data_IF_912245869328
#
_entry.id   IF_912245869328
#
_cell.length_a   1.000
_cell.length_b   1.000
_cell.length_c   1.000
_cell.angle_alpha   90.00
_cell.angle_beta   90.00
_cell.angle_gamma   90.00
#
_symmetry.space_group_name_H-M   'P 1'
#
loop_
_entity.id
_entity.type
_entity.pdbx_description
1 polymer ?
#
# COMPACT_ATOMS: atom_id res chain seq x y z
N UNK A 1 -3.82 -27.54 -7.06
CA UNK A 1 -5.30 -27.85 -7.77
C UNK A 1 -6.35 -28.39 -6.81
N UNK A 2 -6.27 -29.32 -6.53
CA UNK A 2 -7.57 -30.03 -5.58
C UNK A 2 -7.51 -29.22 -4.20
N UNK A 3 -6.38 -29.13 -3.53
CA UNK A 3 -6.31 -28.21 -2.21
C UNK A 3 -7.06 -26.88 -2.93
N UNK A 4 -6.91 -26.02 -3.91
CA UNK A 4 -7.35 -25.23 -3.92
C UNK A 4 -8.82 -24.75 -4.41
N UNK A 5 -9.43 -26.06 -5.05
CA UNK A 5 -10.65 -26.45 -5.36
C UNK A 5 -11.66 -25.96 -3.49
N UNK A 6 -11.09 -27.41 -2.83
CA UNK A 6 -11.33 -27.21 -1.52
C UNK A 6 -11.86 -25.89 -0.80
N UNK A 7 -10.20 -25.12 -0.84
CA UNK A 7 -10.63 -24.08 -0.21
C UNK A 7 -11.33 -23.11 -0.80
N UNK A 8 -11.14 -22.89 -2.35
CA UNK A 8 -12.36 -22.09 -2.85
C UNK A 8 -13.71 -22.43 -2.52
N UNK A 9 -14.01 -23.51 -2.14
CA UNK A 9 -15.45 -24.10 -2.01
C UNK A 9 -15.36 -23.72 -0.47
N UNK A 10 -14.66 -23.86 0.30
CA UNK A 10 -14.84 -23.72 1.98
C UNK A 10 -14.97 -21.96 2.31
N UNK A 11 -13.77 -21.39 1.40
CA UNK A 11 -14.31 -19.87 1.63
C UNK A 11 -15.39 -19.04 0.95
N UNK A 12 -15.89 -20.10 -0.38
CA UNK A 12 -17.18 -19.61 -1.01
C UNK A 12 -17.85 -19.69 0.18
N UNK A 13 -18.60 -20.94 0.85
CA UNK A 13 -18.66 -21.14 1.81
C UNK A 13 -18.89 -20.15 2.82
N UNK A 14 -17.66 -19.88 3.36
CA UNK A 14 -17.86 -19.02 4.58
C UNK A 14 -18.60 -17.55 3.86
N UNK A 15 -17.83 -17.05 3.07
CA UNK A 15 -18.34 -15.89 2.15
C UNK A 15 -19.93 -15.42 2.09
N UNK A 16 -21.06 -16.79 1.70
CA UNK A 16 -22.07 -16.18 1.25
C UNK A 16 -23.01 -16.81 2.68
N UNK A 17 -22.68 -17.85 3.43
CA UNK A 17 -23.81 -18.09 4.46
C UNK A 17 -23.23 -17.32 5.93
N UNK A 18 -21.67 -16.70 6.42
CA UNK A 18 -21.02 -16.76 7.30
C UNK A 18 -21.26 -14.95 7.52
N UNK A 19 -20.69 -14.12 6.52
CA UNK A 19 -20.12 -13.10 5.87
C UNK A 19 -21.80 -11.97 5.65
N UNK A 20 -21.48 -10.84 5.95
CA UNK A 20 -22.69 -10.24 5.79
C UNK A 20 -22.52 -10.00 4.16
N UNK A 21 -24.20 -10.67 3.63
CA UNK A 21 -25.12 -10.45 2.03
C UNK A 21 -25.28 -9.19 1.76
N UNK A 22 -25.01 -8.40 0.82
CA UNK A 22 -25.79 -7.08 0.49
C UNK A 22 -26.81 -7.15 -0.15
N UNK A 23 -27.86 -6.45 -0.16
CA UNK A 23 -29.22 -6.26 -0.14
C UNK A 23 -29.44 -6.41 -2.07
N UNK A 24 -29.73 -7.54 -2.52
CA UNK A 24 -30.22 -7.96 -4.13
C UNK A 24 -30.32 -6.70 -4.97
N UNK A 25 -31.19 -5.70 -4.47
CA UNK A 25 -31.58 -4.42 -4.69
C UNK A 25 -30.34 -3.66 -4.97
N UNK A 26 -29.22 -3.75 -4.30
CA UNK A 26 -27.91 -2.77 -4.42
C UNK A 26 -27.05 -3.71 -5.32
N UNK A 27 -26.85 -4.81 -4.81
CA UNK A 27 -25.50 -5.19 -5.47
C UNK A 27 -26.27 -6.61 -5.77
N UNK A 28 -26.20 -6.71 -7.37
CA UNK A 28 -27.60 -7.91 -8.42
C UNK A 28 -26.47 -9.01 -8.32
N UNK A 29 -27.09 -10.35 -8.82
CA UNK A 29 -25.68 -11.54 -8.87
C UNK A 29 -24.60 -11.70 -7.88
N UNK A 30 -25.05 -10.96 -6.53
CA UNK A 30 -23.61 -11.72 -5.46
C UNK A 30 -23.00 -13.06 -5.66
N UNK A 31 -24.09 -13.65 -5.20
CA UNK A 31 -23.68 -15.27 -5.40
C UNK A 31 -22.81 -15.48 -6.47
N UNK A 32 -22.90 -14.94 -7.48
CA UNK A 32 -22.68 -15.50 -9.39
C UNK A 32 -21.06 -14.77 -9.07
N UNK A 33 -20.82 -13.78 -8.61
CA UNK A 33 -19.71 -13.38 -8.25
C UNK A 33 -18.95 -13.90 -7.62
N UNK A 34 -19.00 -13.98 -6.14
CA UNK A 34 -18.32 -15.37 -5.67
C UNK A 34 -18.19 -16.51 -6.38
N UNK A 35 -18.98 -17.27 -6.57
CA UNK A 35 -18.78 -17.94 -7.42
C UNK A 35 -17.61 -18.08 -8.20
N UNK A 36 -17.95 -17.01 -9.13
CA UNK A 36 -17.07 -16.93 -10.47
C UNK A 36 -15.72 -16.68 -10.20
N UNK A 37 -15.33 -15.58 -9.32
CA UNK A 37 -13.81 -15.39 -8.57
C UNK A 37 -13.43 -16.96 -7.65
N UNK A 38 -14.33 -16.94 -7.21
CA UNK A 38 -13.65 -18.54 -6.75
C UNK A 38 -13.05 -19.50 -8.09
N UNK A 39 -13.77 -19.48 -9.13
CA UNK A 39 -13.71 -20.50 -10.13
C UNK A 39 -12.10 -19.53 -11.08
N UNK A 40 -12.25 -18.60 -11.27
CA UNK A 40 -10.76 -17.84 -10.98
C UNK A 40 -9.93 -18.28 -10.41
N UNK A 41 -9.86 -18.19 -9.38
CA UNK A 41 -8.72 -18.69 -8.86
C UNK A 41 -8.07 -20.05 -8.89
N UNK A 42 -8.76 -20.70 -9.04
CA UNK A 42 -9.26 -22.22 -9.62
C UNK A 42 -8.36 -22.58 -11.18
N UNK A 43 -8.58 -21.23 -11.54
CA UNK A 43 -7.76 -21.58 -13.05
C UNK A 43 -6.56 -20.98 -13.13
N UNK A 44 -6.55 -19.93 -12.21
CA UNK A 44 -4.93 -19.29 -12.12
C UNK A 44 -3.92 -20.59 -11.61
N UNK A 45 -4.58 -21.09 -10.54
CA UNK A 45 -3.68 -22.54 -10.04
C UNK A 45 -3.87 -23.86 -11.43
N UNK A 46 -4.16 -23.56 -12.28
CA UNK A 46 -3.73 -24.73 -13.29
C UNK A 46 -3.31 -24.19 -14.44
N UNK A 47 -2.63 -22.28 -14.16
CA UNK A 47 -1.71 -21.92 -14.56
C UNK A 47 -0.15 -21.89 -13.90
N UNK A 48 -0.53 -21.90 -12.91
CA UNK A 48 0.90 -21.88 -11.61
C UNK A 48 2.08 -22.78 -12.00
N UNK A 49 1.75 -24.00 -12.71
CA UNK A 49 3.29 -25.06 -13.00
C UNK A 49 3.60 -24.62 -14.37
N UNK A 50 2.93 -23.62 -15.12
CA UNK A 50 3.92 -22.82 -16.43
C UNK A 50 4.82 -21.99 -15.96
N UNK A 51 3.52 -21.02 -14.82
CA UNK A 51 4.68 -19.99 -14.94
C UNK A 51 5.56 -20.07 -13.97
N UNK A 52 5.86 -21.17 -12.97
CA UNK A 52 7.05 -21.64 -12.29
C UNK A 52 8.18 -22.31 -12.90
N UNK A 53 7.61 -22.98 -14.28
CA UNK A 53 8.47 -23.86 -15.41
C UNK A 53 8.90 -22.75 -16.00
N UNK A 54 8.20 -21.38 -16.31
CA UNK A 54 8.40 -20.37 -16.80
C UNK A 54 9.52 -19.83 -16.46
N UNK A 55 9.56 -18.83 -15.15
CA UNK A 55 10.27 -18.64 -14.22
C UNK A 55 11.89 -19.21 -14.01
N UNK A 56 11.91 -20.23 -13.31
CA UNK A 56 12.85 -21.30 -13.73
C UNK A 56 14.01 -21.29 -14.65
N UNK A 57 13.64 -21.35 -15.81
CA UNK A 57 14.01 -20.63 -16.75
C UNK A 57 14.50 -19.38 -18.02
N UNK A 58 14.03 -18.81 -16.74
CA UNK A 58 13.97 -17.19 -17.26
C UNK A 58 13.53 -17.32 -18.43
N UNK A 59 12.44 -17.33 -18.75
CA UNK A 59 11.57 -16.59 -19.62
C UNK A 59 10.72 -15.19 -19.50
N UNK A 60 11.43 -14.71 -19.35
CA UNK A 60 11.23 -13.08 -18.60
C UNK A 60 10.18 -12.58 -19.49
N UNK A 61 10.75 -12.58 -21.01
CA UNK A 61 9.65 -11.72 -22.21
C UNK A 61 8.38 -12.84 -22.20
N UNK A 62 8.20 -14.35 -22.09
CA UNK A 62 7.05 -14.59 -22.17
C UNK A 62 6.12 -14.37 -20.68
N UNK A 63 6.87 -13.94 -19.50
CA UNK A 63 5.85 -13.81 -18.72
C UNK A 63 5.34 -12.05 -18.72
N UNK A 64 6.16 -11.44 -18.93
CA UNK A 64 5.95 -9.86 -19.22
C UNK A 64 4.74 -9.76 -20.63
N UNK A 65 4.66 -10.28 -21.45
CA UNK A 65 4.11 -10.18 -22.80
C UNK A 65 2.47 -10.94 -22.09
N UNK A 66 2.59 -12.40 -21.70
CA UNK A 66 1.38 -12.89 -21.36
C UNK A 66 0.64 -12.07 -19.75
N UNK A 67 1.45 -11.08 -19.33
CA UNK A 67 1.11 -10.43 -17.82
C UNK A 67 0.47 -9.02 -18.44
N UNK A 68 1.11 -8.60 -19.05
CA UNK A 68 0.70 -7.70 -20.04
C UNK A 68 -0.82 -7.54 -20.73
N UNK A 69 -0.55 -8.81 -21.43
CA UNK A 69 -1.83 -8.57 -22.73
C UNK A 69 -2.92 -9.11 -22.06
N UNK A 70 -2.85 -10.42 -20.60
CA UNK A 70 -3.89 -10.27 -19.66
C UNK A 70 -4.89 -8.99 -19.34
N UNK A 71 -4.12 -8.37 -18.43
CA UNK A 71 -3.79 -7.11 -17.89
C UNK A 71 -4.78 -5.93 -18.88
N UNK A 72 -4.17 -5.96 -20.01
CA UNK A 72 -4.84 -5.22 -20.77
C UNK A 72 -6.28 -5.76 -21.54
N UNK A 73 -6.29 -7.13 -21.62
CA UNK A 73 -7.98 -7.73 -21.99
C UNK A 73 -9.05 -7.48 -21.20
N UNK A 74 -8.55 -7.53 -19.18
CA UNK A 74 -8.98 -7.19 -18.32
C UNK A 74 -9.79 -5.77 -18.24
N UNK A 75 -8.63 -5.25 -18.75
CA UNK A 75 -8.90 -3.36 -18.56
C UNK A 75 -9.88 -3.13 -19.27
N UNK A 76 -9.73 -3.32 -20.76
CA UNK A 76 -10.88 -3.13 -22.06
C UNK A 76 -11.79 -3.45 -21.48
N UNK A 77 -12.34 -4.94 -21.35
CA UNK A 77 -13.53 -5.20 -20.90
C UNK A 77 -14.21 -5.17 -19.66
N UNK A 78 -13.38 -4.53 -18.46
CA UNK A 78 -14.09 -3.90 -17.68
C UNK A 78 -14.29 -2.54 -18.16
N UNK A 79 -13.86 -1.64 -18.57
CA UNK A 79 -14.38 -0.12 -19.20
C UNK A 79 -15.01 0.02 -19.92
N UNK A 80 -15.22 -0.60 -21.15
CA UNK A 80 -16.07 -1.32 -22.29
C UNK A 80 -17.72 -1.76 -21.30
N UNK A 81 -17.75 -2.38 -20.45
CA UNK A 81 -18.66 -3.30 -19.75
C UNK A 81 -19.07 -2.22 -18.74
N UNK A 82 -18.37 -1.40 -18.01
CA UNK A 82 -19.16 -0.54 -16.93
C UNK A 82 -19.75 0.54 -17.82
N UNK A 83 -19.18 1.25 -18.76
CA UNK A 83 -19.67 1.98 -19.40
C UNK A 83 -21.12 1.84 -20.15
N UNK A 84 -21.06 0.51 -20.61
CA UNK A 84 -22.58 -0.04 -21.05
C UNK A 84 -23.46 -0.32 -20.36
N UNK A 85 -23.08 -1.24 -18.99
CA UNK A 85 -23.93 -1.73 -18.06
C UNK A 85 -23.92 -1.15 -16.52
N UNK A 86 -22.86 0.10 -16.51
CA UNK A 86 -22.97 0.52 -14.63
C UNK A 86 -23.75 -0.04 -13.29
N UNK A 87 -24.77 -0.79 -13.62
CA UNK A 87 -25.40 -1.14 -12.92
C UNK A 87 -24.98 -2.52 -12.07
N UNK A 88 -24.28 -3.10 -12.81
CA UNK A 88 -24.13 -4.65 -13.00
C UNK A 88 -22.68 -4.82 -12.50
N UNK A 89 -22.14 -3.53 -11.94
CA UNK A 89 -20.19 -3.47 -11.21
C UNK A 89 -19.93 -4.94 -10.85
N UNK A 90 -20.46 -5.91 -9.86
CA UNK A 90 -19.78 -6.95 -9.41
C UNK A 90 -19.68 -8.19 -10.60
N UNK A 91 -20.77 -7.78 -11.37
CA UNK A 91 -20.81 -9.10 -12.54
C UNK A 91 -19.92 -9.12 -13.42
N UNK A 92 -19.50 -7.23 -13.92
CA UNK A 92 -18.19 -6.91 -14.84
C UNK A 92 -17.28 -7.40 -13.74
N UNK A 93 -16.72 -7.15 -12.57
CA UNK A 93 -15.45 -6.86 -12.12
C UNK A 93 -15.06 -8.68 -11.79
N UNK A 94 -16.09 -9.68 -12.17
CA UNK A 94 -15.87 -11.20 -11.94
C UNK A 94 -15.68 -11.58 -13.66
N UNK A 95 -16.51 -11.33 -14.04
CA UNK A 95 -16.53 -11.61 -15.26
C UNK A 95 -14.60 -11.11 -16.24
N UNK A 96 -14.31 -10.23 -16.05
CA UNK A 96 -13.00 -9.52 -16.19
C UNK A 96 -12.07 -10.50 -15.54
N UNK A 97 -12.20 -10.67 -14.54
CA UNK A 97 -11.04 -11.39 -13.53
C UNK A 97 -10.65 -12.82 -14.44
N UNK A 98 -12.56 -13.29 -14.61
CA UNK A 98 -11.97 -14.54 -15.52
C UNK A 98 -11.63 -15.03 -16.76
N UNK A 99 -12.00 -13.76 -17.41
CA UNK A 99 -11.04 -13.12 -18.99
C UNK A 99 -9.71 -12.95 -18.62
N UNK A 100 -9.33 -12.59 -17.30
CA UNK A 100 -7.23 -11.87 -17.07
C UNK A 100 -7.26 -13.32 -17.04
N UNK A 101 -7.77 -14.36 -16.20
CA UNK A 101 -6.99 -16.07 -15.98
C UNK A 101 -6.63 -16.74 -16.67
N UNK A 102 -8.25 -16.38 -18.15
CA UNK A 102 -8.30 -17.58 -18.86
C UNK A 102 -7.16 -16.95 -20.03
N UNK A 103 -6.97 -16.19 -19.97
CA UNK A 103 -6.21 -15.20 -21.01
C UNK A 103 -4.38 -15.67 -20.72
N UNK A 104 -4.12 -15.18 -19.35
CA UNK A 104 -3.24 -16.15 -18.87
C UNK A 104 -2.57 -17.31 -18.78
N UNK A 105 -3.63 -17.92 -18.48
CA UNK A 105 -3.25 -19.54 -18.65
C UNK A 105 -3.42 -20.10 -20.14
N UNK A 106 -4.02 -19.77 -20.89
CA UNK A 106 -4.20 -19.69 -22.21
C UNK A 106 -2.51 -19.15 -23.17
N UNK A 107 -2.15 -18.35 -23.08
CA UNK A 107 -0.59 -17.37 -23.23
C UNK A 107 0.13 -18.78 -22.86
N UNK A 108 0.10 -19.17 -21.29
CA UNK A 108 1.43 -20.03 -21.35
C UNK A 108 0.89 -21.48 -21.96
N UNK A 109 -0.41 -21.94 -21.61
CA UNK A 109 -0.70 -23.34 -22.27
C UNK A 109 -0.39 -23.28 -24.05
N UNK A 110 -0.51 -22.20 -24.65
CA UNK A 110 -0.18 -21.74 -26.07
C UNK A 110 1.71 -22.23 -26.30
N UNK A 111 2.45 -21.22 -25.57
CA UNK A 111 3.25 -21.18 -25.37
C UNK A 111 4.00 -22.62 -25.26
N UNK A 112 3.87 -22.99 -24.30
CA UNK A 112 4.60 -24.11 -24.11
C UNK A 112 4.33 -25.33 -24.57
N UNK A 113 3.14 -25.50 -25.13
CA UNK A 113 2.61 -26.56 -26.75
C UNK A 113 3.26 -25.95 -28.23
N UNK A 114 3.58 -25.19 -28.13
CA UNK A 114 4.39 -24.67 -28.89
C UNK A 114 6.01 -24.96 -28.93
N UNK A 115 5.96 -24.35 -27.85
CA UNK A 115 7.93 -24.49 -27.51
C UNK A 115 8.81 -25.93 -27.24
N UNK A 116 7.58 -26.90 -26.72
CA UNK A 116 8.09 -28.56 -26.67
C UNK A 116 8.17 -29.09 -27.71
N UNK A 117 7.62 -29.06 -29.25
CA UNK A 117 7.86 -29.32 -30.23
C UNK A 117 8.84 -28.73 -30.93
N UNK A 118 9.31 -27.66 -30.88
CA UNK A 118 10.29 -26.98 -31.44
C UNK A 118 11.46 -27.36 -31.31
N UNK A 119 12.61 -27.01 -32.18
CA UNK A 119 13.91 -27.62 -32.41
C UNK A 119 14.79 -27.00 -31.43
N UNK A 120 14.53 -25.73 -30.63
CA UNK A 120 14.91 -25.02 -29.79
C UNK A 120 14.93 -25.50 -28.49
N UNK A 121 13.60 -26.33 -28.26
CA UNK A 121 13.44 -26.93 -26.50
C UNK A 121 14.22 -28.03 -26.78
N UNK A 122 14.71 -29.05 -28.17
CA UNK A 122 15.44 -30.13 -27.68
C UNK A 122 16.89 -29.95 -27.96
N UNK A 123 17.38 -28.67 -28.38
CA UNK A 123 18.78 -28.04 -28.79
C UNK A 123 19.22 -27.40 -27.48
N UNK A 124 17.84 -27.24 -26.53
CA UNK A 124 17.90 -26.54 -25.38
C UNK A 124 18.08 -27.71 -24.00
N UNK A 125 17.57 -29.16 -24.67
CA UNK A 125 18.10 -30.56 -23.69
C UNK A 125 16.92 -30.03 -22.41
N UNK A 126 15.56 -29.77 -22.87
CA UNK A 126 14.57 -28.94 -22.27
C UNK A 126 14.06 -30.65 -21.51
N UNK A 127 14.13 -30.38 -19.89
CA UNK A 127 13.52 -31.78 -19.25
C UNK A 127 12.43 -32.40 -19.57
N UNK A 128 11.34 -31.25 -20.02
CA UNK A 128 9.78 -31.62 -20.20
C UNK A 128 9.59 -31.82 -21.60
N UNK A 129 9.23 -33.41 -22.24
CA UNK A 129 8.96 -33.26 -23.56
C UNK A 129 7.37 -33.29 -23.80
N UNK A 130 6.57 -32.83 -23.08
CA UNK A 130 5.38 -32.81 -23.43
C UNK A 130 4.39 -32.30 -22.56
N UNK A 131 3.42 -30.84 -22.41
CA UNK A 131 2.79 -30.29 -21.68
C UNK A 131 1.98 -31.23 -20.75
N UNK A 132 2.01 -32.58 -21.33
CA UNK A 132 1.12 -33.51 -20.16
C UNK A 132 1.49 -33.85 -19.24
N UNK A 133 2.83 -33.70 -18.86
CA UNK A 133 4.05 -34.81 -18.16
C UNK A 133 3.98 -33.41 -16.74
N UNK A 134 3.43 -32.39 -17.35
CA UNK A 134 2.89 -31.18 -16.27
C UNK A 134 1.27 -31.55 -15.59
N UNK A 135 0.91 -32.41 -15.99
CA UNK A 135 -0.16 -32.95 -15.29
C UNK A 135 -0.20 -34.01 -14.22
N UNK A 136 -0.52 -34.20 -13.03
CA UNK A 136 -0.79 -34.78 -12.35
C UNK A 136 -0.71 -36.61 -13.15
N UNK A 137 0.40 -37.66 -12.92
CA UNK A 137 0.27 -38.91 -13.42
C UNK A 137 0.67 -39.72 -12.26
N UNK A 138 -0.44 -40.96 -12.37
CA UNK A 138 0.04 -42.21 -11.55
C UNK A 138 1.16 -42.40 -12.17
N UNK A 139 2.60 -42.68 -11.53
CA UNK A 139 3.78 -43.70 -11.82
C UNK A 139 3.32 -44.74 -10.64
N UNK A 140 3.39 -46.00 -11.60
CA UNK A 140 3.12 -47.14 -10.66
C UNK A 140 4.01 -47.42 -9.25
N UNK A 141 5.27 -46.94 -9.51
CA UNK A 141 6.33 -47.43 -8.36
C UNK A 141 6.53 -46.34 -7.44
N UNK A 142 5.93 -44.68 -7.83
CA UNK A 142 6.41 -44.05 -6.77
C UNK A 142 5.07 -43.26 -5.84
N UNK A 143 5.68 -42.68 -4.50
CA UNK A 143 4.45 -42.42 -3.33
C UNK A 143 3.97 -41.38 -3.96
N UNK A 144 2.93 -41.22 -4.24
CA UNK A 144 1.41 -40.52 -4.63
C UNK A 144 1.74 -38.87 -4.58
N UNK A 145 2.60 -38.85 -3.20
CA UNK A 145 3.49 -37.57 -2.72
C UNK A 145 4.66 -37.57 -2.19
N UNK A 146 5.96 -36.65 -2.91
CA UNK A 146 6.87 -36.74 -2.09
C UNK A 146 6.90 -35.77 -0.91
N UNK A 147 7.35 -36.53 0.10
CA UNK A 147 6.73 -36.13 1.31
C UNK A 147 7.71 -34.75 1.77
N UNK A 148 8.85 -35.45 1.23
CA UNK A 148 10.12 -34.09 1.31
C UNK A 148 9.54 -32.90 1.19
N UNK A 149 8.96 -32.77 -0.19
CA UNK A 149 8.38 -31.90 -0.94
C UNK A 149 7.54 -31.20 -0.50
N UNK A 150 6.44 -31.69 0.02
CA UNK A 150 5.28 -31.64 0.66
C UNK A 150 5.50 -31.16 2.20
N UNK A 151 6.33 -31.71 2.58
CA UNK A 151 6.75 -30.64 3.99
C UNK A 151 7.06 -29.28 3.58
N UNK A 152 8.16 -29.14 2.47
CA UNK A 152 8.76 -27.90 2.05
C UNK A 152 7.78 -26.77 1.74
N UNK A 153 7.06 -27.47 0.76
CA UNK A 153 5.62 -26.57 0.66
C UNK A 153 4.65 -26.44 1.33
N UNK A 154 4.54 -27.15 2.50
CA UNK A 154 3.97 -26.81 3.70
C UNK A 154 4.35 -25.99 4.40
N UNK A 155 5.66 -25.64 4.87
CA UNK A 155 6.33 -24.54 5.13
C UNK A 155 6.33 -23.41 4.52
N UNK A 156 6.25 -23.01 3.40
CA UNK A 156 6.35 -21.92 2.44
C UNK A 156 4.89 -21.62 2.48
N UNK A 157 3.79 -22.49 2.82
CA UNK A 157 2.37 -22.19 2.79
C UNK A 157 2.26 -21.66 4.17
N UNK A 158 2.94 -22.05 5.23
CA UNK A 158 2.63 -21.52 6.31
C UNK A 158 3.02 -19.79 6.62
N UNK A 159 4.41 -20.09 5.75
CA UNK A 159 5.22 -18.35 5.34
C UNK A 159 4.24 -17.34 5.04
N UNK A 160 3.81 -18.04 4.08
CA UNK A 160 2.91 -17.12 2.66
C UNK A 160 1.18 -16.43 4.06
N UNK A 161 0.75 -17.85 4.46
CA UNK A 161 -0.30 -17.66 5.44
C UNK A 161 -0.32 -16.83 6.43
N UNK A 162 0.93 -16.48 7.21
CA UNK A 162 1.55 -15.62 8.04
C UNK A 162 1.64 -14.00 7.31
N UNK A 163 2.06 -13.93 6.12
CA UNK A 163 2.69 -12.89 5.59
C UNK A 163 1.74 -12.56 5.18
N UNK A 164 0.25 -13.31 4.98
CA UNK A 164 -1.35 -12.30 4.11
C UNK A 164 -2.03 -12.12 5.08
N UNK A 165 -1.81 -12.46 6.94
CA UNK A 165 -2.29 -11.88 7.83
C UNK A 165 -1.43 -10.69 8.48
N UNK A 166 -0.28 -10.37 8.35
CA UNK A 166 0.35 -9.47 8.31
C UNK A 166 -0.10 -8.23 7.53
N UNK A 167 0.21 -8.74 6.23
CA UNK A 167 -0.27 -7.51 5.42
C UNK A 167 -1.38 -6.67 5.10
N UNK A 168 -1.99 -8.35 5.17
CA UNK A 168 -3.78 -7.82 4.59
C UNK A 168 -4.67 -7.96 5.90
N UNK A 169 -4.41 -7.98 7.44
CA UNK A 169 -4.77 -8.32 8.58
C UNK A 169 -6.00 -6.90 8.46
N UNK A 170 -5.76 -5.77 8.28
CA UNK A 170 -6.40 -4.55 7.34
C UNK A 170 -7.92 -5.14 7.18
N UNK A 171 -7.61 -5.07 6.23
CA UNK A 171 -8.91 -5.81 5.20
C UNK A 171 -10.03 -7.20 5.97
N UNK A 172 -8.91 -8.20 6.63
CA UNK A 172 -9.65 -9.11 7.45
C UNK A 172 -10.40 -8.51 8.77
N UNK A 173 -9.90 -7.34 9.34
CA UNK A 173 -10.85 -6.93 10.36
C UNK A 173 -11.93 -6.17 9.97
N UNK A 174 -12.10 -5.36 8.32
CA UNK A 174 -12.93 -5.11 8.23
C UNK A 174 -13.77 -5.86 7.32
N UNK A 175 -13.52 -6.94 6.63
CA UNK A 175 -14.50 -8.02 6.42
C UNK A 175 -15.13 -9.16 7.10
N UNK A 176 -14.35 -9.69 8.09
CA UNK A 176 -15.10 -10.51 9.44
C UNK A 176 -15.88 -9.82 10.33
N UNK A 177 -15.33 -8.39 10.73
CA UNK A 177 -15.95 -7.68 12.28
C UNK A 177 -17.07 -7.17 12.18
N UNK A 178 -17.71 -6.74 10.14
CA UNK A 178 -18.44 -5.98 9.96
C UNK A 178 -18.63 -4.97 10.63
N UNK A 179 -17.75 -4.20 10.85
CA UNK A 179 -17.31 -2.82 11.97
C UNK A 179 -17.72 -1.77 10.43
N UNK A 180 -17.53 -2.41 8.96
CA UNK A 180 -18.10 -1.07 8.15
C UNK A 180 -19.29 -1.49 7.16
N UNK A 181 -20.18 -1.21 6.98
CA UNK A 181 -20.88 -1.27 5.78
C UNK A 181 -20.21 -1.34 4.53
N UNK A 182 -19.96 -2.38 3.26
CA UNK A 182 -19.55 -2.71 2.01
C UNK A 182 -19.75 -1.04 1.30
N UNK A 183 -20.37 -0.31 0.92
CA UNK A 183 -20.46 1.28 0.88
C UNK A 183 -19.38 2.21 1.42
N UNK A 184 -18.88 1.93 2.71
CA UNK A 184 -18.42 2.84 3.49
C UNK A 184 -16.63 1.71 3.10
N UNK A 185 -16.78 0.35 3.06
CA UNK A 185 -15.55 -0.16 2.67
C UNK A 185 -15.14 0.18 1.36
N UNK A 186 -15.68 0.71 0.31
CA UNK A 186 -15.55 1.29 -0.89
C UNK A 186 -15.00 2.90 -1.15
N UNK A 187 -15.40 3.23 -0.42
CA UNK A 187 -15.19 4.89 -0.03
C UNK A 187 -13.78 4.77 0.53
N UNK A 188 -13.84 3.71 1.90
CA UNK A 188 -12.39 3.80 2.48
C UNK A 188 -11.39 3.31 1.53
N UNK A 189 -11.48 2.51 1.01
CA UNK A 189 -10.65 1.65 -0.45
C UNK A 189 -10.24 2.95 -1.51
N UNK A 190 -11.12 4.01 -1.66
CA UNK A 190 -10.67 4.66 -2.94
C UNK A 190 -10.11 6.13 -2.06
N UNK A 191 -10.47 6.30 -0.95
CA UNK A 191 -9.68 7.50 0.00
C UNK A 191 -8.52 6.66 0.27
N UNK A 192 -7.89 5.51 0.79
CA UNK A 192 -7.02 4.97 1.01
C UNK A 192 -5.77 5.18 -0.14
N UNK A 193 -6.38 5.02 -1.38
CA UNK A 193 -5.36 4.46 -2.49
C UNK A 193 -5.04 6.27 -3.41
N UNK A 194 -5.92 6.93 -3.04
CA UNK A 194 -5.91 8.63 -3.52
C UNK A 194 -4.68 9.37 -2.46
N UNK A 195 -5.29 8.56 -1.00
CA UNK A 195 -4.36 9.11 -0.25
C UNK A 195 -2.96 8.52 0.05
N UNK A 196 -2.62 7.36 -0.35
CA UNK A 196 -1.34 6.80 -0.17
C UNK A 196 -0.22 7.43 -1.28
N UNK A 197 -0.75 7.75 -2.63
CA UNK A 197 -0.38 8.40 -3.47
C UNK A 197 0.71 9.01 -2.91
N UNK A 198 0.69 10.04 -2.67
CA UNK A 198 2.16 10.98 -1.90
C UNK A 198 3.26 9.73 -1.24
N UNK A 199 2.60 8.60 -0.20
CA UNK A 199 3.72 8.33 0.27
C UNK A 199 4.53 7.50 -0.75
N UNK A 200 3.42 6.70 -2.10
CA UNK A 200 3.91 5.63 -3.08
C UNK A 200 5.27 6.40 -3.90
N UNK A 201 4.53 7.58 -4.46
CA UNK A 201 5.23 8.48 -4.92
C UNK A 201 6.63 9.10 -4.84
N UNK A 202 6.60 9.85 -3.34
CA UNK A 202 7.49 10.68 -2.92
C UNK A 202 8.19 10.36 -1.91
N UNK A 203 7.37 9.61 -1.07
CA UNK A 203 8.20 9.06 0.49
C UNK A 203 8.76 7.70 0.33
N UNK A 204 8.49 7.11 -0.41
CA UNK A 204 8.98 5.61 -0.33
C UNK A 204 10.22 5.52 -1.56
N UNK A 205 10.46 6.28 -2.38
CA UNK A 205 11.83 6.56 -3.25
C UNK A 205 12.62 7.25 -2.06
N UNK A 206 12.69 8.16 -1.17
CA UNK A 206 13.13 8.54 -0.37
C UNK A 206 13.72 7.63 0.72
N UNK A 207 12.79 7.08 0.96
CA UNK A 207 13.05 5.97 2.08
C UNK A 207 13.70 4.94 1.57
N UNK A 208 13.82 4.23 0.50
CA UNK A 208 14.71 3.59 -0.31
C UNK A 208 16.22 3.93 -0.80
N UNK A 209 15.92 5.20 -1.17
CA UNK A 209 17.21 5.47 -1.63
C UNK A 209 18.65 6.60 -0.37
N UNK A 210 17.54 7.27 0.60
CA UNK A 210 18.09 7.46 1.99
C UNK A 210 18.76 6.22 3.04
N UNK A 211 17.78 5.11 3.06
CA UNK A 211 18.27 3.85 3.57
C UNK A 211 19.36 3.25 2.85
N UNK A 212 19.91 3.66 1.45
CA UNK A 212 21.00 2.77 0.98
C UNK A 212 22.21 3.78 1.41
N UNK A 213 21.79 5.53 1.28
CA UNK A 213 22.82 6.49 1.65
C UNK A 213 23.47 6.01 2.90
N UNK A 214 22.35 5.75 4.24
CA UNK A 214 23.25 5.36 5.87
C UNK A 214 23.81 4.36 5.72
N UNK A 215 22.82 3.52 5.17
CA UNK A 215 23.48 2.17 5.42
C UNK A 215 25.12 2.14 5.03
N UNK A 216 25.86 2.90 4.00
CA UNK A 216 26.72 2.77 3.22
C UNK A 216 27.47 3.71 4.10
N UNK A 217 27.17 4.86 4.69
CA UNK A 217 27.98 6.24 5.40
C UNK A 217 28.31 5.51 6.67
N UNK A 218 27.55 4.96 7.44
CA UNK A 218 27.82 4.49 8.98
C UNK A 218 27.61 2.80 8.81
N UNK A 219 28.70 2.37 9.79
CA UNK A 219 28.78 1.19 9.64
C UNK A 219 27.48 0.54 10.50
N UNK A 220 26.89 -0.40 10.26
CA UNK A 220 26.26 -0.91 11.06
C UNK A 220 26.42 -1.84 12.47
N UNK A 221 25.83 -1.72 13.69
CA UNK A 221 26.01 -2.31 14.59
C UNK A 221 26.97 -1.57 15.48
N UNK A 222 27.76 -0.25 15.43
CA UNK A 222 28.71 0.25 15.98
C UNK A 222 28.17 1.15 16.21
N UNK A 223 28.81 2.03 17.50
CA UNK A 223 28.11 2.71 18.27
C UNK A 223 28.60 4.23 17.51
N UNK A 224 28.27 5.55 18.22
CA UNK A 224 28.58 6.42 17.34
C UNK A 224 30.25 7.24 17.47
N UNK A 225 30.54 6.44 18.72
CA UNK A 225 32.15 7.18 18.84
C UNK A 225 33.45 5.85 18.35
N UNK A 226 32.41 5.18 17.58
CA UNK A 226 33.24 4.10 17.12
C UNK A 226 33.19 4.25 15.55
N UNK A 227 33.09 5.39 15.35
CA UNK A 227 32.26 5.70 13.55
C UNK A 227 33.46 6.82 13.54
N UNK A 228 33.61 7.03 12.09
CA UNK A 228 34.69 8.48 11.90
C UNK A 228 33.76 9.74 11.77
N UNK A 229 34.50 11.04 11.98
CA UNK A 229 33.37 12.07 13.05
C UNK A 229 32.30 12.49 11.78
N UNK A 230 33.86 12.70 10.59
CA UNK A 230 32.92 13.40 9.48
C UNK A 230 31.79 12.53 8.80
N UNK A 231 31.46 11.43 9.06
CA UNK A 231 30.75 10.32 8.04
C UNK A 231 29.54 10.30 8.93
N UNK A 232 29.48 10.17 10.86
CA UNK A 232 28.60 11.16 11.65
C UNK A 232 27.66 12.10 11.35
N UNK A 233 28.73 13.33 11.21
CA UNK A 233 28.44 14.25 11.19
C UNK A 233 27.21 14.71 9.57
N UNK A 234 27.84 14.35 8.63
CA UNK A 234 27.36 14.34 7.27
C UNK A 234 25.81 13.06 7.36
N UNK A 235 26.07 12.21 7.90
CA UNK A 235 24.63 11.45 8.26
C UNK A 235 23.74 12.02 9.14
N UNK A 236 23.93 12.78 9.81
CA UNK A 236 23.11 13.45 11.39
C UNK A 236 22.80 15.05 10.28
N UNK A 237 23.47 15.64 9.33
CA UNK A 237 23.41 16.70 8.82
C UNK A 237 21.83 16.47 8.00
N UNK A 238 21.99 14.94 6.96
CA UNK A 238 21.31 14.21 6.27
C UNK A 238 20.17 14.39 6.51
N UNK A 239 20.11 13.36 8.03
CA UNK A 239 18.85 13.29 8.64
C UNK A 239 18.13 14.21 9.24
N UNK A 240 18.55 15.29 9.35
CA UNK A 240 18.01 16.64 9.93
C UNK A 240 17.11 17.23 8.98
N UNK A 241 17.99 17.43 7.48
CA UNK A 241 17.11 17.78 6.64
C UNK A 241 16.23 16.79 5.90
N UNK A 242 16.18 15.49 6.01
CA UNK A 242 15.21 14.96 5.61
C UNK A 242 13.90 15.06 6.36
N UNK A 243 13.85 14.65 7.64
CA UNK A 243 13.48 14.78 8.45
C UNK A 243 12.40 16.03 8.00
N UNK A 244 13.28 16.94 8.30
CA UNK A 244 12.76 18.61 8.06
C UNK A 244 11.54 19.01 6.66
N UNK A 245 12.55 18.33 5.62
CA UNK A 245 11.73 18.02 4.61
C UNK A 245 10.36 17.46 4.11
N UNK A 246 10.21 16.19 4.96
CA UNK A 246 9.16 15.13 5.15
C UNK A 246 7.91 15.71 5.94
N UNK A 247 8.72 16.09 7.05
CA UNK A 247 7.96 17.23 7.99
C UNK A 247 6.99 18.69 7.37
N UNK A 248 7.43 19.16 6.56
CA UNK A 248 7.26 20.14 5.94
C UNK A 248 5.97 19.62 4.84
N UNK A 249 6.42 19.11 4.09
CA UNK A 249 5.44 18.21 3.08
C UNK A 249 4.52 17.62 3.60
N UNK A 250 4.14 16.53 4.81
CA UNK A 250 3.47 16.08 5.32
C UNK A 250 2.24 17.56 6.36
N UNK A 251 3.10 18.01 6.68
CA UNK A 251 2.51 19.57 7.02
C UNK A 251 1.51 20.24 6.13
N UNK A 252 2.48 20.69 5.27
CA UNK A 252 1.06 21.01 3.70
C UNK A 252 0.14 20.62 3.71
N UNK A 253 0.37 19.27 3.37
CA UNK A 253 -0.80 18.16 3.03
C UNK A 253 -2.09 17.96 4.20
N UNK A 254 -1.68 18.30 5.53
CA UNK A 254 -2.45 18.47 6.37
C UNK A 254 -3.20 18.92 6.46
N UNK A 255 -3.05 20.40 6.36
CA UNK A 255 -3.51 21.64 6.77
C UNK A 255 -4.08 22.12 5.42
N UNK A 256 -3.86 22.04 3.58
CA UNK A 256 -4.53 22.27 2.52
C UNK A 256 -5.22 20.53 2.37
N UNK A 257 -4.58 19.74 2.64
CA UNK A 257 -6.01 18.68 2.99
C UNK A 257 -7.05 18.46 3.11
N UNK A 258 -7.29 19.00 4.60
CA UNK A 258 -7.99 19.09 5.87
C UNK A 258 -9.40 19.80 4.81
N UNK A 259 -8.97 20.94 4.43
CA UNK A 259 -10.09 21.99 3.94
C UNK A 259 -10.38 21.95 2.37
N UNK A 260 -9.66 21.56 1.57
CA UNK A 260 -10.20 20.73 -0.03
C UNK A 260 -10.11 19.73 -0.04
N UNK A 261 -10.27 18.78 1.02
CA UNK A 261 -10.71 17.57 0.79
C UNK A 261 -12.28 16.78 0.04
N UNK A 262 -13.63 18.01 0.64
CA UNK A 262 -14.60 17.49 -0.20
C UNK A 262 -14.03 18.05 -1.64
N UNK A 263 -13.68 19.34 -1.72
CA UNK A 263 -14.12 19.72 -3.06
C UNK A 263 -12.98 18.29 -4.24
N UNK A 264 -11.70 17.85 -3.69
CA UNK A 264 -11.24 17.12 -4.35
C UNK A 264 -11.45 15.94 -4.71
N UNK A 265 -12.78 15.41 -3.96
CA UNK A 265 -13.34 13.96 -4.23
C UNK A 265 -14.87 14.41 -4.78
N UNK A 266 -14.92 15.50 -4.92
CA UNK A 266 -16.19 16.39 -5.74
C UNK A 266 -16.06 16.27 -7.46
N UNK A 267 -14.34 16.79 -7.28
CA UNK A 267 -13.82 16.80 -8.55
C UNK A 267 -13.44 15.31 -9.20
N UNK A 268 -13.00 14.47 -8.39
CA UNK A 268 -12.34 13.17 -8.63
C UNK A 268 -14.03 11.99 -9.01
N UNK A 269 -14.84 11.88 -8.13
CA UNK A 269 -15.74 10.88 -8.23
C UNK A 269 -17.30 11.60 -8.00
N UNK A 270 -17.38 13.09 -7.74
CA UNK A 270 -18.95 13.52 -7.66
C UNK A 270 -19.52 13.33 -6.55
N UNK A 271 -20.74 13.58 -6.11
CA UNK A 271 -22.03 13.25 -5.14
C UNK A 271 -21.37 12.31 -4.53
N UNK A 272 -21.02 10.90 -5.20
CA UNK A 272 -21.05 9.50 -4.88
C UNK A 272 -19.71 9.81 -3.65
N UNK A 273 -18.81 9.97 -3.70
CA UNK A 273 -17.26 10.64 -3.01
C UNK A 273 -17.30 11.77 -1.92
N UNK A 274 -17.96 12.67 -2.35
CA UNK A 274 -18.40 14.22 -2.00
C UNK A 274 -19.51 13.89 -0.75
N UNK A 275 -20.10 13.40 -1.07
CA UNK A 275 -21.20 12.82 0.15
C UNK A 275 -21.09 12.19 1.07
N UNK A 276 -21.45 12.20 2.33
CA UNK A 276 -21.54 11.04 3.00
C UNK A 276 -19.91 11.11 4.10
N UNK A 277 -18.91 9.78 4.13
CA UNK A 277 -18.05 9.46 4.64
C UNK A 277 -16.93 10.06 4.41
N UNK A 278 -16.58 10.08 2.77
CA UNK A 278 -15.32 10.50 2.43
C UNK A 278 -14.95 11.81 2.50
N UNK A 279 -15.24 13.06 2.63
CA UNK A 279 -14.67 14.09 3.22
C UNK A 279 -14.09 13.95 4.55
N UNK A 280 -14.33 13.20 5.23
CA UNK A 280 -13.88 12.93 6.58
C UNK A 280 -12.86 12.11 6.59
N UNK A 281 -12.92 11.19 5.86
CA UNK A 281 -11.99 10.16 5.59
C UNK A 281 -10.76 10.39 5.16
N UNK A 282 -10.48 11.45 3.87
CA UNK A 282 -9.63 12.20 2.96
C UNK A 282 -9.07 13.48 4.22
N UNK A 283 -9.91 14.10 5.14
CA UNK A 283 -9.40 14.65 5.93
C UNK A 283 -8.31 14.30 7.08
N UNK A 284 -8.96 12.71 7.48
CA UNK A 284 -8.57 11.90 8.69
C UNK A 284 -6.89 11.76 8.10
N UNK A 285 -7.17 11.13 6.65
CA UNK A 285 -6.13 10.51 5.76
C UNK A 285 -4.63 11.39 5.25
N UNK A 286 -5.13 12.88 5.53
CA UNK A 286 -4.21 14.17 5.10
C UNK A 286 -3.39 14.24 6.48
N UNK A 287 -3.81 13.91 7.64
CA UNK A 287 -3.36 13.97 9.14
C UNK A 287 -2.22 12.71 8.81
N UNK A 288 -2.57 11.40 8.62
CA UNK A 288 -2.18 10.19 8.23
C UNK A 288 -0.65 10.29 7.93
N UNK A 289 -0.93 10.98 6.56
CA UNK A 289 0.11 10.94 5.49
C UNK A 289 1.81 11.85 6.40
N UNK A 290 1.18 13.07 7.61
CA UNK A 290 2.00 13.35 8.17
C UNK A 290 2.91 12.60 9.07
N UNK A 291 2.24 11.26 9.68
CA UNK A 291 2.55 9.88 10.34
C UNK A 291 3.72 9.64 9.23
N UNK A 292 2.94 9.07 8.25
CA UNK A 292 3.62 7.82 7.22
C UNK A 292 5.20 8.75 6.81
N UNK A 293 5.09 9.88 6.99
CA UNK A 293 6.53 10.64 5.99
C UNK A 293 7.56 10.80 7.37
N UNK A 294 6.98 10.84 8.43
CA UNK A 294 8.18 11.42 9.54
C UNK A 294 8.39 9.39 9.80
N UNK A 295 7.53 9.24 9.63
CA UNK A 295 7.45 7.65 9.89
C UNK A 295 8.89 6.80 9.28
N UNK A 296 8.57 6.80 7.69
CA UNK A 296 9.32 6.29 6.92
C UNK A 296 10.62 6.55 7.01
N UNK A 297 11.51 8.51 6.92
CA UNK A 297 12.37 8.49 7.67
C UNK A 297 13.25 8.04 8.62
N UNK A 298 12.67 8.54 9.85
CA UNK A 298 13.19 7.60 11.51
C UNK A 298 13.28 6.15 11.22
N UNK A 299 12.37 5.51 10.39
CA UNK A 299 12.80 4.13 10.39
C UNK A 299 13.67 3.46 9.38
N UNK A 300 13.56 4.11 8.33
CA UNK A 300 15.06 3.96 7.42
C UNK A 300 15.93 4.02 7.97
N UNK A 301 16.47 5.39 8.45
CA UNK A 301 17.93 5.41 9.37
C UNK A 301 17.92 3.75 10.28
N UNK A 302 16.64 3.97 11.29
CA UNK A 302 16.77 2.82 12.34
C UNK A 302 16.97 1.65 11.57
N UNK A 303 16.83 1.35 10.77
CA UNK A 303 16.74 0.03 10.08
C UNK A 303 18.35 -0.07 9.73
N UNK A 304 18.55 0.81 8.78
CA UNK A 304 20.20 1.27 8.38
C UNK A 304 20.95 0.41 9.65
N UNK A 305 21.16 1.21 10.57
CA UNK A 305 21.59 1.30 11.47
C UNK A 305 21.63 0.14 12.78
N UNK A 306 20.65 -0.99 12.61
CA UNK A 306 20.53 -1.80 14.01
C UNK A 306 21.00 -2.97 13.53
N UNK A 307 21.56 -3.56 14.28
CA UNK A 307 22.40 -5.22 13.96
C UNK A 307 21.47 -6.08 14.25
N UNK A 308 21.76 -7.23 13.51
CA UNK A 308 20.70 -8.55 13.37
C UNK A 308 19.91 -8.82 14.75
N UNK A 309 20.49 -8.47 15.49
CA UNK A 309 19.77 -8.73 16.92
C UNK A 309 18.81 -8.12 17.43
N UNK A 310 19.12 -6.69 16.94
CA UNK A 310 18.27 -5.99 17.32
C UNK A 310 16.79 -5.15 16.03
N UNK A 311 17.39 -5.86 14.96
CA UNK A 311 16.24 -5.72 13.93
C UNK A 311 15.18 -7.22 14.30
N UNK A 312 16.30 -8.70 14.98
CA UNK A 312 14.89 -9.33 15.03
C UNK A 312 13.79 -8.98 16.77
N UNK A 313 14.34 -8.02 17.24
CA UNK A 313 14.15 -7.93 18.47
C UNK A 313 13.46 -7.12 18.33
N UNK A 314 13.42 -5.92 16.88
CA UNK A 314 12.16 -4.97 16.50
C UNK A 314 10.79 -5.51 15.96
N UNK A 315 11.26 -6.99 14.64
CA UNK A 315 10.74 -7.63 14.43
C UNK A 315 9.89 -8.42 15.36
N UNK A 316 10.08 -8.75 16.61
CA UNK A 316 8.91 -8.82 17.67
C UNK A 316 8.37 -8.14 18.63
N UNK A 317 8.76 -6.47 18.48
CA UNK A 317 8.54 -5.16 18.83
C UNK A 317 6.92 -5.06 17.49
N UNK A 318 7.15 -5.40 16.48
CA UNK A 318 6.22 -4.96 15.38
C UNK A 318 5.35 -5.93 15.45
N UNK A 319 5.28 -7.52 15.83
CA UNK A 319 4.31 -8.15 15.69
C UNK A 319 3.40 -8.03 17.11
N UNK A 320 3.56 -7.40 18.23
CA UNK A 320 3.36 -6.80 19.41
C UNK A 320 2.46 -5.65 19.04
N UNK A 321 3.09 -5.22 18.10
CA UNK A 321 2.12 -3.75 17.57
C UNK A 321 1.60 -4.17 16.58
N UNK A 322 0.98 -4.77 15.52
CA UNK A 322 0.36 -4.99 14.87
C UNK A 322 -0.63 -5.77 15.65
N UNK A 323 -0.76 -6.79 16.34
CA UNK A 323 -1.64 -7.43 17.78
C UNK A 323 -2.65 -6.15 18.40
N UNK A 324 -1.85 -5.39 18.95
CA UNK A 324 -2.28 -3.49 18.96
C UNK A 324 -3.38 -2.95 18.87
N UNK A 325 -2.61 -3.14 17.22
CA UNK A 325 -3.00 -1.91 16.08
C UNK A 325 -4.50 -2.73 15.85
N UNK A 326 -4.78 -4.36 15.53
CA UNK A 326 -5.31 -4.80 15.24
C UNK A 326 -6.74 -4.63 16.20
N UNK A 327 -6.50 -4.99 17.30
CA UNK A 327 -7.60 -4.36 18.57
C UNK A 327 -8.09 -2.87 18.82
N UNK A 328 -6.88 -2.10 18.68
CA UNK A 328 -7.71 -0.54 18.55
C UNK A 328 -8.13 -0.52 16.99
N UNK A 329 -7.80 -0.93 16.09
CA UNK A 329 -8.63 -0.79 14.76
C UNK A 329 -10.47 -1.41 15.24
N UNK A 330 -10.65 -2.77 15.50
CA UNK A 330 -11.63 -2.82 16.47
C UNK A 330 -12.55 -1.71 16.75
N UNK A 331 -11.86 -1.59 17.84
CA UNK A 331 -12.69 -0.73 18.77
C UNK A 331 -12.79 0.88 18.74
N UNK A 332 -11.43 1.37 17.70
CA UNK A 332 -12.37 2.95 17.00
C UNK A 332 -12.92 2.92 15.59
N UNK A 333 -13.27 1.84 15.31
CA UNK A 333 -13.87 1.84 13.60
C UNK A 333 -15.61 1.38 14.71
N UNK A 334 -15.37 0.62 15.60
CA UNK A 334 -16.75 0.45 16.16
C UNK A 334 -17.51 1.58 16.39
N UNK A 335 -16.52 2.75 17.26
CA UNK A 335 -17.08 4.15 17.50
C UNK A 335 -17.10 5.53 16.70
N UNK A 336 -16.22 4.79 15.57
CA UNK A 336 -16.55 5.96 14.87
C UNK A 336 -15.43 5.80 13.05
N UNK A 337 -16.15 4.81 12.90
CA UNK A 337 -16.72 4.16 11.61
C UNK A 337 -15.08 3.96 11.07
N UNK A 338 -15.19 3.93 9.72
CA UNK A 338 -13.99 4.42 8.57
C UNK A 338 -13.02 5.17 9.18
N UNK A 339 -13.69 6.27 9.76
CA UNK A 339 -12.60 7.21 10.26
C UNK A 339 -11.83 6.69 11.25
N UNK A 340 -12.36 6.10 12.17
CA UNK A 340 -12.17 5.46 13.30
C UNK A 340 -10.59 4.40 12.77
N UNK A 341 -10.46 3.37 12.02
CA UNK A 341 -9.92 3.08 11.12
C UNK A 341 -8.30 3.87 10.67
N UNK A 342 -8.18 5.10 10.04
CA UNK A 342 -7.16 5.57 9.95
C UNK A 342 -6.83 6.03 11.62
N UNK A 343 -7.55 6.53 12.15
CA UNK A 343 -7.10 6.83 13.71
C UNK A 343 -6.39 6.00 13.96
N UNK A 344 -7.03 4.59 14.03
CA UNK A 344 -6.01 3.57 14.45
C UNK A 344 -4.39 3.43 13.74
N UNK A 345 -4.68 3.53 12.59
CA UNK A 345 -3.46 3.38 11.68
C UNK A 345 -2.60 4.80 11.91
N UNK A 346 -2.95 5.82 12.57
CA UNK A 346 -2.48 7.04 12.78
C UNK A 346 -1.60 6.70 14.10
N UNK A 347 -2.03 6.39 15.11
CA UNK A 347 -1.86 5.36 16.74
C UNK A 347 -0.84 4.32 16.29
N UNK A 348 -1.09 3.69 15.36
CA UNK A 348 -0.17 2.41 14.69
C UNK A 348 1.80 3.26 14.95
N UNK A 349 1.27 4.16 14.01
CA UNK A 349 2.24 4.96 13.40
C UNK A 349 3.22 5.85 14.18
N UNK A 350 2.37 6.31 14.89
CA UNK A 350 2.82 7.13 16.33
C UNK A 350 3.50 6.57 17.43
N UNK A 351 3.35 5.01 17.89
CA UNK A 351 4.19 4.47 17.91
C UNK A 351 5.61 4.16 17.76
N UNK A 352 5.45 3.88 16.56
CA UNK A 352 6.70 2.95 15.19
C UNK A 352 7.90 4.46 15.35
N UNK A 353 6.98 5.78 14.91
CA UNK A 353 8.13 7.38 15.35
C UNK A 353 8.53 7.32 16.26
N UNK A 354 7.48 6.55 17.58
CA UNK A 354 8.09 7.34 18.96
C UNK A 354 9.52 6.08 19.39
N UNK A 355 9.16 5.04 18.80
CA UNK A 355 10.57 3.92 19.20
C UNK A 355 12.06 4.53 18.08
N UNK A 356 11.71 4.20 16.74
CA UNK A 356 12.64 4.90 15.84
C UNK A 356 13.09 6.36 16.94
N UNK A 357 12.61 7.30 16.88
CA UNK A 357 13.09 8.46 17.18
C UNK A 357 13.90 8.59 18.62
N UNK A 358 13.46 7.36 19.66
CA UNK A 358 13.89 6.70 21.20
C UNK A 358 15.05 6.14 20.46
N UNK A 359 15.10 5.47 19.36
CA UNK A 359 16.28 4.92 18.94
C UNK A 359 17.77 6.06 18.42
N UNK A 360 17.06 6.86 17.62
CA UNK A 360 18.25 7.73 17.08
C UNK A 360 18.69 9.13 18.38
N UNK A 361 17.15 8.85 19.20
CA UNK A 361 18.15 10.01 20.08
C UNK A 361 18.97 9.17 21.09
N UNK A 362 19.16 8.18 21.57
CA UNK A 362 19.79 7.57 22.21
C UNK A 362 21.13 7.20 21.36
N UNK A 363 20.82 6.91 19.73
CA UNK A 363 22.43 6.60 19.33
C UNK A 363 23.45 8.14 19.36
N UNK A 364 22.60 9.38 18.92
CA UNK A 364 23.33 10.51 18.74
C UNK A 364 23.62 11.15 20.38
N UNK A 365 22.90 10.79 21.42
CA UNK A 365 23.17 10.77 22.85
C UNK A 365 24.63 11.32 23.29
N UNK A 366 25.21 10.93 22.69
CA UNK A 366 26.92 11.01 23.08
C UNK A 366 27.48 11.86 21.96
N UNK A 367 27.37 12.37 21.15
CA UNK A 367 27.74 13.22 20.02
C UNK A 367 27.17 14.76 20.35
N UNK A 368 27.91 15.82 19.57
CA UNK A 368 27.43 16.58 19.43
C UNK A 368 26.01 17.02 18.49
N UNK A 369 26.35 16.36 17.23
CA UNK A 369 24.73 16.39 16.57
C UNK A 369 23.37 16.00 17.09
N UNK A 370 22.32 16.64 16.49
CA UNK A 370 20.76 16.44 17.48
C UNK A 370 19.72 16.55 16.25
N UNK A 371 20.27 15.60 15.14
CA UNK A 371 19.06 15.76 13.97
C UNK A 371 17.52 15.52 13.90
N UNK A 372 17.26 15.07 14.85
CA UNK A 372 15.83 15.55 15.99
C UNK A 372 15.00 16.84 15.50
N UNK A 373 16.41 17.75 15.55
CA UNK A 373 15.80 19.11 15.47
C UNK A 373 15.45 19.59 13.93
N UNK A 374 14.90 18.94 13.50
CA UNK A 374 14.69 19.02 11.73
C UNK A 374 13.00 18.83 12.02
N UNK A 375 12.92 18.01 13.44
CA UNK A 375 11.25 17.98 13.29
C UNK A 375 10.63 18.70 13.72
N UNK A 376 11.10 20.08 14.30
CA UNK A 376 10.75 21.26 14.76
C UNK A 376 11.12 22.48 14.06
N UNK A 377 9.90 22.54 13.03
CA UNK A 377 9.37 23.92 12.40
C UNK A 377 9.69 25.53 12.81
N UNK A 378 10.43 26.10 12.02
CA UNK A 378 10.34 27.67 12.87
C UNK A 378 9.08 28.02 13.13
N UNK A 379 8.93 28.93 14.25
CA UNK A 379 7.97 28.96 15.31
C UNK A 379 7.03 30.46 14.40
N UNK A 380 7.88 30.82 13.27
CA UNK A 380 7.22 31.66 12.24
C UNK A 380 6.13 30.85 11.16
N UNK A 381 6.58 30.02 10.85
CA UNK A 381 6.31 29.18 9.57
C UNK A 381 4.81 28.26 10.21
N UNK A 382 5.61 27.70 11.67
CA UNK A 382 4.11 27.13 12.33
C UNK A 382 2.96 28.03 12.52
N UNK A 383 2.93 29.26 13.10
CA UNK A 383 2.54 30.45 13.08
C UNK A 383 1.59 30.55 11.57
N UNK A 384 2.39 30.24 10.52
CA UNK A 384 1.44 30.33 8.95
C UNK A 384 0.24 29.29 8.87
N UNK A 385 0.87 28.06 8.89
CA UNK A 385 0.07 27.24 9.18
C UNK A 385 -0.95 27.12 9.58
N UNK A 386 -1.12 27.45 10.77
CA UNK A 386 -2.02 27.48 11.67
C UNK A 386 -3.05 28.72 11.22
N UNK A 387 -2.64 29.92 10.52
CA UNK A 387 -3.56 30.92 10.14
C UNK A 387 -3.85 30.51 8.51
N UNK A 388 -2.78 29.68 7.94
CA UNK A 388 -3.87 29.07 7.09
C UNK A 388 -4.70 28.16 6.85
N UNK A 389 -4.93 27.31 7.94
CA UNK A 389 -5.89 26.12 8.18
C UNK A 389 -6.53 27.01 8.21
N UNK A 390 -7.01 28.08 9.24
CA UNK A 390 -7.72 28.60 9.96
C UNK A 390 -8.68 29.40 8.34
N UNK A 391 -8.17 30.51 7.69
CA UNK A 391 -8.46 30.94 6.80
C UNK A 391 -8.85 29.96 5.73
N UNK A 392 -8.37 28.66 5.56
CA UNK A 392 -9.35 27.92 4.21
C UNK A 392 -10.85 26.96 4.89
N UNK A 393 -10.20 26.59 6.42
CA UNK A 393 -11.49 26.08 6.53
C UNK A 393 -12.20 27.13 6.56
N UNK A 394 -12.45 28.35 6.97
CA UNK A 394 -13.71 29.74 6.67
C UNK A 394 -13.75 29.21 5.45
N UNK A 395 -12.61 29.59 4.61
CA UNK A 395 -13.43 29.48 2.83
C UNK A 395 -14.29 27.95 2.50
N UNK A 396 -13.87 27.48 3.31
CA UNK A 396 -14.45 26.08 2.41
C UNK A 396 -15.71 26.18 3.39
N UNK A 397 -16.07 26.26 4.44
CA UNK A 397 -17.79 26.64 5.18
C UNK A 397 -18.14 27.99 4.21
N UNK A 398 -17.92 28.53 3.72
CA UNK A 398 -18.32 29.85 3.19
C UNK A 398 -18.75 29.67 2.06
N UNK A 399 -17.34 28.73 1.18
CA UNK A 399 -17.79 29.03 -0.66
C UNK A 399 -18.07 27.44 -0.95
N UNK A 400 -17.62 26.38 -0.23
CA UNK A 400 -17.63 25.34 -0.96
C UNK A 400 -19.09 24.35 -0.24
N UNK A 401 -19.58 23.34 -1.15
CA UNK A 401 -19.14 23.11 -2.91
C UNK A 401 -20.68 22.96 -3.52
N UNK A 402 -21.93 23.65 -2.80
CA UNK A 402 -23.18 23.70 -3.45
C UNK A 402 -23.36 25.15 -3.85
N UNK A 403 -23.09 26.18 -3.81
CA UNK A 403 -22.67 27.12 -4.36
C UNK A 403 -22.51 27.41 -5.71
N UNK A 404 -22.16 26.97 -6.67
CA UNK A 404 -21.51 26.72 -8.02
C UNK A 404 -20.41 26.94 -8.03
N UNK A 405 -19.60 26.75 -9.56
CA UNK A 405 -18.69 26.92 -10.00
C UNK A 405 -17.72 28.63 -9.40
N UNK A 406 -18.29 29.65 -9.19
CA UNK A 406 -17.81 30.60 -9.11
C UNK A 406 -17.12 30.68 -7.58
N UNK A 407 -18.16 30.41 -6.76
CA UNK A 407 -18.37 30.17 -5.04
C UNK A 407 -16.25 29.18 -5.13
N UNK A 408 -16.55 27.79 -5.74
CA UNK A 408 -15.37 27.21 -6.24
C UNK A 408 -14.23 27.32 -5.96
N UNK A 409 -13.73 28.40 -7.53
CA UNK A 409 -13.31 29.09 -8.11
C UNK A 409 -12.59 29.93 -6.79
N UNK A 410 -13.34 30.80 -5.77
CA UNK A 410 -12.92 31.82 -4.87
C UNK A 410 -12.14 30.44 -4.02
N UNK A 411 -12.78 29.52 -3.62
CA UNK A 411 -12.15 28.83 -2.56
C UNK A 411 -10.74 28.26 -2.65
N UNK A 412 -10.39 27.98 -4.27
CA UNK A 412 -9.23 27.61 -4.71
C UNK A 412 -8.24 28.36 -4.69
N UNK A 413 -8.88 29.96 -5.42
CA UNK A 413 -7.72 31.17 -5.01
C UNK A 413 -7.70 31.51 -3.36
N UNK A 414 -8.51 31.63 -2.71
CA UNK A 414 -7.97 31.22 -1.00
C UNK A 414 -6.60 30.36 -1.06
N UNK A 415 -7.43 29.21 -1.39
CA UNK A 415 -6.25 28.27 -1.29
C UNK A 415 -4.56 28.72 -1.41
N UNK A 416 -4.71 29.49 -3.38
CA UNK A 416 -3.70 29.44 -4.06
C UNK A 416 -2.79 30.24 -3.13
N UNK A 417 -3.70 31.12 -3.08
CA UNK A 417 -2.68 32.72 -1.83
C UNK A 417 -1.76 31.78 -0.61
N UNK A 418 -2.76 31.26 0.07
CA UNK A 418 -2.22 30.83 1.45
C UNK A 418 -0.99 29.78 1.07
N UNK A 419 -1.50 28.82 0.18
CA UNK A 419 -0.08 28.03 0.15
C UNK A 419 1.02 28.50 -0.82
N UNK A 420 0.88 29.95 -1.47
CA UNK A 420 1.94 30.73 -1.91
C UNK A 420 2.56 31.22 -0.99
N UNK A 421 1.61 32.24 0.12
CA UNK A 421 2.48 32.05 0.93
C UNK A 421 3.04 31.37 2.10
N UNK A 422 2.88 30.56 2.16
CA UNK A 422 3.54 29.28 3.40
C UNK A 422 4.79 29.20 2.51
N UNK A 423 4.75 28.59 0.93
CA UNK A 423 6.18 28.25 0.27
C UNK A 423 7.13 29.73 0.42
N UNK A 424 6.55 30.76 0.00
CA UNK A 424 7.42 31.80 0.23
C UNK A 424 8.34 31.71 1.28
N UNK A 425 7.05 31.98 2.79
CA UNK A 425 8.12 31.96 4.09
C UNK A 425 8.43 30.38 4.33
N UNK A 426 8.49 29.42 3.71
CA UNK A 426 9.75 28.55 3.63
C UNK A 426 10.65 28.23 2.98
N UNK A 427 10.80 28.79 2.10
CA UNK A 427 11.82 29.66 0.82
C UNK A 427 12.69 30.30 1.93
N UNK A 428 11.97 31.60 2.40
CA UNK A 428 12.73 32.27 3.47
C UNK A 428 13.40 32.29 4.88
N UNK A 429 12.46 31.26 5.41
CA UNK A 429 13.25 31.02 6.77
C UNK A 429 14.20 30.06 6.65
N UNK A 430 14.15 28.81 5.71
CA UNK A 430 14.11 27.51 5.55
C UNK A 430 15.18 27.39 4.62
N UNK A 431 16.34 27.88 5.01
CA UNK A 431 17.67 28.16 3.79
C UNK A 431 18.48 27.02 3.93
N UNK A 432 18.85 26.83 5.04
CA UNK A 432 19.49 25.57 5.28
C UNK A 432 19.07 24.18 4.40
N UNK A 433 17.75 23.96 4.36
CA UNK A 433 17.00 22.99 3.11
C UNK A 433 16.90 23.27 1.99
N UNK A 434 16.55 24.16 1.52
CA UNK A 434 17.07 25.09 -0.26
C UNK A 434 18.38 24.54 -0.19
N UNK A 435 19.35 24.84 0.30
CA UNK A 435 20.69 24.54 -0.40
C UNK A 435 20.86 23.38 -0.43
N UNK A 436 19.87 22.05 0.68
CA UNK A 436 20.53 20.63 0.55
C UNK A 436 19.57 20.56 -0.72
N UNK A 437 18.38 20.99 -0.93
CA UNK A 437 17.43 20.57 -2.10
C UNK A 437 18.23 21.16 -3.68
N UNK A 438 18.82 22.60 -3.45
CA UNK A 438 19.64 22.22 -4.58
C UNK A 438 21.22 21.73 -5.11
N UNK A 439 21.62 21.19 -3.89
CA UNK A 439 22.69 20.55 -3.82
C UNK A 439 22.84 18.89 -4.60
N UNK A 440 22.35 18.56 -4.65
CA UNK A 440 21.64 16.81 -4.74
C UNK A 440 20.92 17.27 -6.24
#
# INVERSE_FOLDING_TARGET
>A
VPLGVFWSLILGLVWLHLLEVPDPSVVPHYQAGVVAFGLSAIIELLGEPFWVLAQAHLFVRLKVIAESLSVVSKCILTVTLVILYPHWGLYIFSLAQLLYVSVLVMCYVIYFVMFLGSPEATKKSFPVARVKALLPSFVEDETFVNWKEARLTWSFFKQSFLKQILTEGERYVMTFLNVLNFGDQGVYDIVNNLGSLVARFIFLPIEESFYVFFAKVLERGKTVKDQKEDDVAMAANVLELLLKLVLLIGLTITVFGYAYSQLALDIYGGSMLSSGTGPDLLRCYSLYVLFLAVNGVTECFTFALMCKEEVDRYNFVMLALSFIFLCISYFLTHWYGSVGFILANCFNMGIRIAHSTHYIYQYFRESSHRPLSGLLPSPALLLLYILSAVVTAFSEVLFCCDKGWMARLIHISMGALCLAATLVTMFCTETKLIHFVRSQ
#
